data_IF_684610648548
#
_entry.id   IF_684610648548
#
_cell.length_a   1.000
_cell.length_b   1.000
_cell.length_c   1.000
_cell.angle_alpha   90.00
_cell.angle_beta   90.00
_cell.angle_gamma   90.00
#
_symmetry.space_group_name_H-M   'P 1'
#
loop_
_entity.id
_entity.type
_entity.pdbx_description
1 polymer ?
#
# COMPACT_ATOMS: atom_id res chain seq x y z
N UNK A 1 -15.69 11.95 -15.64
CA UNK A 1 -16.26 12.12 -14.50
C UNK A 1 -15.19 11.63 -13.17
N UNK A 2 -14.74 12.01 -12.32
CA UNK A 2 -14.26 11.30 -11.41
C UNK A 2 -15.07 10.56 -10.11
N UNK A 3 -14.64 9.44 -9.76
CA UNK A 3 -15.84 8.87 -8.29
C UNK A 3 -15.11 9.03 -7.29
N UNK A 4 -14.59 10.25 -6.63
CA UNK A 4 -13.87 10.46 -5.37
C UNK A 4 -14.03 9.59 -3.95
N UNK A 5 -15.39 8.90 -4.12
CA UNK A 5 -15.68 7.95 -3.47
C UNK A 5 -14.98 6.59 -3.18
N UNK A 6 -14.41 6.27 -4.26
CA UNK A 6 -13.74 5.01 -4.39
C UNK A 6 -12.14 5.35 -4.49
N UNK A 7 -11.72 6.37 -4.76
CA UNK A 7 -10.30 6.92 -4.22
C UNK A 7 -10.55 7.66 -2.53
N UNK A 8 -10.82 7.80 -1.58
CA UNK A 8 -11.35 7.90 -0.35
C UNK A 8 -10.83 6.17 -0.02
N UNK A 9 -12.09 5.46 -0.21
CA UNK A 9 -11.55 3.65 0.28
C UNK A 9 -10.07 3.51 -0.33
N UNK A 10 -10.06 3.62 -1.09
CA UNK A 10 -8.37 3.22 -1.73
C UNK A 10 -7.58 3.65 -0.76
N UNK A 11 -7.50 4.39 -0.27
CA UNK A 11 -6.66 5.75 0.35
C UNK A 11 -6.21 4.84 1.65
N UNK A 12 -7.60 5.15 2.40
CA UNK A 12 -7.70 5.07 3.79
C UNK A 12 -7.77 3.67 4.04
N UNK A 13 -8.06 2.53 3.07
CA UNK A 13 -7.58 1.48 3.44
C UNK A 13 -5.98 0.79 3.03
N UNK A 14 -5.44 1.45 2.37
CA UNK A 14 -3.84 1.28 2.45
C UNK A 14 -3.56 2.27 3.32
N UNK A 15 -3.82 2.97 3.92
CA UNK A 15 -3.16 4.19 5.07
C UNK A 15 -3.29 2.89 6.06
N UNK A 16 -4.27 2.26 6.50
CA UNK A 16 -4.59 1.34 7.80
C UNK A 16 -3.60 0.14 7.75
N UNK A 17 -3.66 0.02 6.15
CA UNK A 17 -2.89 -1.78 6.21
C UNK A 17 -1.34 -1.35 6.20
N UNK A 18 -1.20 -0.06 5.72
CA UNK A 18 0.45 0.35 6.73
C UNK A 18 0.68 0.37 7.81
N UNK A 19 -0.52 1.06 8.39
CA UNK A 19 -0.78 1.11 10.04
C UNK A 19 -0.47 -0.19 10.70
N UNK A 20 -0.64 -1.10 9.76
CA UNK A 20 -0.75 -2.64 10.39
C UNK A 20 0.54 -3.11 10.08
N UNK A 21 1.02 -2.76 9.22
CA UNK A 21 2.52 -3.50 9.41
C UNK A 21 3.30 -2.28 10.08
N UNK A 22 3.25 -1.64 10.23
CA UNK A 22 4.26 -1.28 11.78
C UNK A 22 3.86 -1.19 12.99
N UNK A 23 2.45 -1.74 13.50
CA UNK A 23 2.09 -1.79 14.97
C UNK A 23 3.01 -2.75 15.35
N UNK A 24 2.59 -4.50 14.88
CA UNK A 24 2.52 -5.28 15.21
C UNK A 24 4.23 -5.62 14.81
N UNK A 25 5.44 -5.04 14.27
CA UNK A 25 6.40 -5.30 13.83
C UNK A 25 7.16 -6.17 14.91
N UNK A 26 7.27 -5.93 16.06
CA UNK A 26 7.99 -6.50 17.26
C UNK A 26 7.61 -8.13 17.52
N UNK A 27 6.55 -8.19 16.78
CA UNK A 27 5.62 -10.00 17.02
C UNK A 27 5.92 -10.57 16.14
N UNK A 28 5.87 -10.04 14.54
CA UNK A 28 6.27 -10.61 13.30
C UNK A 28 7.46 -11.07 13.51
N UNK A 29 8.43 -10.22 13.72
CA UNK A 29 9.71 -10.80 13.36
C UNK A 29 10.21 -11.89 14.43
N UNK A 30 9.61 -11.51 15.81
CA UNK A 30 9.44 -12.78 16.58
C UNK A 30 9.43 -14.48 16.26
N UNK A 31 7.92 -14.22 15.11
CA UNK A 31 7.85 -14.89 14.44
C UNK A 31 8.06 -16.18 13.34
N UNK A 32 8.95 -15.52 13.12
CA UNK A 32 10.27 -15.91 11.97
C UNK A 32 11.15 -16.86 12.34
N UNK A 33 11.32 -17.55 13.90
CA UNK A 33 11.93 -18.18 14.10
C UNK A 33 13.28 -17.82 14.70
N UNK A 34 14.26 -18.79 14.45
CA UNK A 34 15.67 -18.51 14.81
C UNK A 34 16.64 -17.59 13.85
N UNK A 35 16.89 -16.82 14.28
CA UNK A 35 17.34 -15.40 12.92
C UNK A 35 18.82 -14.97 13.85
N UNK A 36 19.60 -14.67 13.25
CA UNK A 36 20.58 -13.72 13.31
C UNK A 36 20.38 -12.40 13.74
N UNK A 37 20.99 -11.46 14.85
CA UNK A 37 21.21 -10.37 14.60
C UNK A 37 20.79 -9.59 13.89
N UNK A 38 21.13 -10.00 12.74
CA UNK A 38 21.57 -9.03 11.80
C UNK A 38 20.26 -9.03 10.41
N UNK A 39 19.99 -10.61 10.27
CA UNK A 39 18.79 -10.84 9.92
C UNK A 39 17.37 -10.48 10.62
N UNK A 40 17.60 -10.14 12.17
CA UNK A 40 16.10 -9.49 12.57
C UNK A 40 16.08 -7.84 12.17
N UNK A 41 17.56 -7.01 12.54
CA UNK A 41 17.29 -5.86 12.27
C UNK A 41 16.98 -5.64 10.52
N UNK A 42 17.53 -6.15 9.83
CA UNK A 42 17.16 -5.88 8.17
C UNK A 42 15.28 -6.35 8.13
N UNK A 43 14.78 -7.20 8.60
CA UNK A 43 13.96 -7.89 8.16
C UNK A 43 12.63 -6.52 9.01
N UNK A 44 13.01 -6.35 10.35
CA UNK A 44 12.46 -5.15 11.07
C UNK A 44 12.55 -3.80 9.91
N UNK A 45 13.39 -3.55 9.46
CA UNK A 45 13.78 -2.53 8.39
C UNK A 45 12.96 -2.49 7.18
N UNK A 46 12.87 -3.42 6.69
CA UNK A 46 12.18 -3.60 5.58
C UNK A 46 10.14 -3.99 6.35
N UNK A 47 9.88 -4.43 7.23
CA UNK A 47 8.34 -4.15 7.28
C UNK A 47 8.36 -2.78 7.67
N UNK A 48 9.17 -2.13 8.72
CA UNK A 48 8.64 -0.77 8.47
C UNK A 48 8.49 -0.02 7.42
N UNK A 49 9.50 0.34 6.47
CA UNK A 49 10.19 0.60 5.20
C UNK A 49 8.76 0.15 4.22
N UNK A 50 8.37 -0.92 4.21
CA UNK A 50 7.13 -1.24 3.54
C UNK A 50 5.67 -0.24 3.78
N UNK A 51 5.68 -0.30 5.32
CA UNK A 51 4.73 0.42 5.94
C UNK A 51 4.32 1.93 5.97
N UNK A 52 5.66 2.54 5.93
CA UNK A 52 5.72 4.15 5.73
C UNK A 52 5.56 4.17 4.10
N UNK A 53 5.99 3.12 3.74
CA UNK A 53 5.51 3.19 1.67
C UNK A 53 4.18 3.16 1.79
N UNK A 54 3.32 2.10 2.48
CA UNK A 54 1.94 1.71 2.06
C UNK A 54 1.31 3.49 2.69
N UNK A 55 1.69 3.76 3.58
CA UNK A 55 0.95 5.05 4.38
C UNK A 55 1.23 6.07 3.55
N UNK A 56 2.35 6.13 2.85
CA UNK A 56 2.45 7.43 1.88
C UNK A 56 1.74 7.66 0.32
N UNK A 57 1.75 6.25 0.18
CA UNK A 57 0.95 5.69 -1.34
C UNK A 57 -0.36 5.94 -1.10
N UNK A 58 -1.08 5.89 0.11
CA UNK A 58 -2.33 6.22 0.39
C UNK A 58 -2.76 7.37 0.60
N UNK A 59 -1.76 8.51 1.70
CA UNK A 59 -1.79 9.78 1.51
C UNK A 59 -1.71 10.52 0.41
N UNK A 60 -0.70 10.44 -0.46
CA UNK A 60 -0.73 11.31 -1.55
C UNK A 60 -2.02 11.00 -2.54
N UNK A 61 -2.55 9.97 -2.60
CA UNK A 61 -4.09 10.02 -3.59
C UNK A 61 -5.26 10.86 -2.59
N UNK A 62 -5.23 10.64 -1.18
CA UNK A 62 -6.32 11.20 -0.67
C UNK A 62 -5.74 13.13 -0.40
N UNK A 63 -4.57 13.28 -0.42
CA UNK A 63 -4.53 14.60 -0.61
C UNK A 63 -4.69 14.93 -1.56
N UNK A 64 -4.34 14.93 -2.61
CA UNK A 64 -4.63 14.98 -3.84
C UNK A 64 -6.22 15.66 -4.51
N UNK A 65 -7.10 14.25 -3.53
CA UNK A 65 -7.95 14.49 -4.13
C UNK A 65 -9.17 15.72 -3.20
N UNK A 66 -8.35 16.50 -1.73
CA UNK A 66 -8.84 17.10 -0.80
C UNK A 66 -8.54 18.38 -1.68
N UNK A 67 -7.05 18.57 -1.58
CA UNK A 67 -6.17 19.85 -2.44
C UNK A 67 -5.96 20.07 -3.73
N UNK A 68 -6.54 19.68 -4.83
CA UNK A 68 -5.80 19.56 -5.93
C UNK A 68 -7.43 19.52 -7.01
N UNK A 69 -7.65 20.44 -7.98
CA UNK A 69 -8.25 20.33 -8.95
C UNK A 69 -8.63 19.04 -9.85
N UNK A 70 -9.23 18.06 -10.20
CA UNK A 70 -9.62 17.21 -10.93
C UNK A 70 -9.49 17.42 -12.35
N UNK A 71 -9.28 19.04 -13.14
CA UNK A 71 -9.30 19.31 -13.78
C UNK A 71 -7.78 19.60 -14.56
N UNK A 72 -7.14 19.49 -13.50
CA UNK A 72 -5.59 19.38 -13.71
C UNK A 72 -4.37 17.94 -14.12
N UNK A 73 -3.81 18.36 -14.68
CA UNK A 73 -3.16 17.34 -14.69
C UNK A 73 -2.25 15.88 -13.94
N UNK A 74 -1.40 16.89 -12.72
CA UNK A 74 -0.99 16.50 -11.61
C UNK A 74 -2.15 15.50 -10.96
N UNK A 75 -3.29 16.00 -10.70
CA UNK A 75 -4.14 15.45 -10.30
C UNK A 75 -4.24 13.76 -10.80
N UNK A 76 -4.76 13.20 -11.64
CA UNK A 76 -4.47 12.22 -12.25
C UNK A 76 -3.24 11.26 -12.51
N UNK A 77 -2.39 11.98 -12.55
CA UNK A 77 -0.52 11.36 -12.47
C UNK A 77 -0.51 11.48 -11.07
N UNK A 78 -0.79 11.74 -9.84
CA UNK A 78 -0.16 11.53 -8.47
C UNK A 78 -1.55 10.20 -8.36
N UNK A 79 -2.46 10.13 -8.47
CA UNK A 79 -3.22 8.87 -8.35
C UNK A 79 -3.14 7.71 -8.72
N UNK A 80 -2.74 7.66 -10.31
CA UNK A 80 -2.34 6.77 -11.08
C UNK A 80 -0.60 6.20 -10.48
N UNK A 81 0.19 7.35 -10.91
CA UNK A 81 1.16 6.89 -9.67
C UNK A 81 1.46 5.86 -8.60
N UNK A 82 0.44 6.75 -7.74
CA UNK A 82 0.20 5.64 -6.62
C UNK A 82 -0.07 4.11 -6.85
N UNK A 83 -1.59 4.68 -7.42
CA UNK A 83 -1.70 2.80 -8.08
C UNK A 83 -1.04 1.58 -8.69
N UNK A 84 0.19 2.61 -9.63
CA UNK A 84 1.17 1.76 -10.49
C UNK A 84 1.99 0.86 -9.29
N UNK A 85 2.43 2.00 -8.39
CA UNK A 85 3.28 1.52 -7.51
C UNK A 85 2.60 0.62 -6.41
N UNK A 86 1.79 0.57 -6.31
CA UNK A 86 0.63 -0.43 -5.39
C UNK A 86 1.03 -1.39 -5.67
N UNK A 87 0.76 -1.70 -6.98
CA UNK A 87 0.65 -2.96 -8.31
C UNK A 87 1.96 -3.30 -7.86
N UNK A 88 3.01 -3.05 -8.74
CA UNK A 88 4.41 -3.11 -8.59
C UNK A 88 4.61 -3.92 -7.18
N UNK A 89 4.29 -2.81 -6.20
CA UNK A 89 4.58 -3.74 -4.73
C UNK A 89 3.77 -4.65 -4.35
N UNK A 90 2.30 -5.03 -5.01
CA UNK A 90 1.44 -6.68 -4.88
C UNK A 90 2.43 -7.19 -5.67
N UNK A 91 3.22 -7.47 -6.85
CA UNK A 91 3.23 -7.73 -7.57
C UNK A 91 5.05 -8.91 -7.05
N UNK A 92 5.93 -7.98 -6.02
CA UNK A 92 7.03 -8.06 -4.97
C UNK A 92 6.27 -9.12 -4.65
N UNK A 93 5.33 -8.61 -3.66
CA UNK A 93 4.51 -8.93 -2.33
C UNK A 93 4.16 -10.62 -2.81
N UNK A 94 3.46 -10.83 -3.75
CA UNK A 94 3.04 -12.22 -4.37
C UNK A 94 3.92 -13.24 -4.94
N UNK A 95 5.15 -12.89 -4.94
CA UNK A 95 6.48 -13.53 -5.62
C UNK A 95 7.37 -13.36 -4.44
N UNK A 96 7.27 -12.90 -3.29
CA UNK A 96 8.41 -13.10 -1.95
C UNK A 96 7.10 -13.13 -0.65
N UNK A 97 7.15 -12.42 -0.11
CA UNK A 97 6.37 -12.59 1.43
C UNK A 97 4.89 -13.17 1.22
N UNK A 98 4.41 -13.22 0.29
CA UNK A 98 3.56 -14.42 0.58
C UNK A 98 3.39 -15.40 0.21
N UNK A 99 4.90 -16.26 -0.10
CA UNK A 99 5.35 -17.27 0.06
C UNK A 99 5.54 -17.91 1.50
N UNK A 100 5.65 -16.77 2.16
CA UNK A 100 6.22 -17.38 4.17
C UNK A 100 5.06 -17.72 4.53
N UNK A 101 5.02 -18.17 6.15
CA UNK A 101 4.46 -18.75 6.30
C UNK A 101 3.13 -17.56 7.83
N UNK A 102 3.87 -16.13 7.39
CA UNK A 102 3.09 -14.96 7.93
C UNK A 102 1.98 -14.35 7.41
N UNK A 103 0.81 -14.51 7.88
CA UNK A 103 -0.52 -14.83 7.50
C UNK A 103 -0.89 -13.35 6.79
N UNK A 104 -0.33 -12.19 7.59
CA UNK A 104 -0.27 -11.06 6.92
C UNK A 104 0.45 -10.44 5.83
N UNK A 105 1.44 -11.26 5.39
CA UNK A 105 2.41 -11.14 3.96
C UNK A 105 1.51 -11.76 3.08
N UNK A 106 0.85 -12.87 3.17
CA UNK A 106 -0.30 -13.46 2.06
C UNK A 106 -1.59 -12.99 1.97
N UNK A 107 -1.68 -11.50 2.92
CA UNK A 107 -2.63 -11.41 2.47
C UNK A 107 -2.37 -9.79 1.27
N UNK A 108 -1.61 -8.93 1.96
CA UNK A 108 -0.47 -8.05 1.61
C UNK A 108 -0.38 -7.69 0.05
N UNK A 109 -0.25 -8.98 -1.06
CA UNK A 109 -0.30 -8.86 -2.34
C UNK A 109 -2.23 -8.55 -3.27
N UNK A 110 -2.99 -8.72 -1.92
CA UNK A 110 -4.62 -8.46 -2.34
C UNK A 110 -4.78 -6.80 -1.85
N UNK A 111 -4.54 -7.01 -0.61
CA UNK A 111 -4.78 -5.72 -0.32
C UNK A 111 -4.17 -4.07 -1.43
N UNK A 112 -2.80 -4.32 -1.71
CA UNK A 112 -2.22 -3.62 -2.71
C UNK A 112 -3.25 -3.80 -3.92
N UNK A 113 -4.06 -4.63 -4.51
CA UNK A 113 -4.48 -4.64 -5.73
C UNK A 113 -5.44 -4.04 -6.27
N UNK A 114 -6.42 -4.35 -4.83
CA UNK A 114 -7.62 -3.62 -4.38
C UNK A 114 -7.94 -2.40 -4.56
N UNK A 115 -6.74 -1.59 -3.66
CA UNK A 115 -6.20 -0.58 -3.67
C UNK A 115 -5.73 0.32 -5.04
N UNK A 116 -5.36 -0.51 -5.38
CA UNK A 116 -4.74 0.11 -6.69
C UNK A 116 -6.44 0.28 -8.07
N UNK A 117 -6.76 -1.00 -7.74
CA UNK A 117 -8.08 -1.27 -8.28
C UNK A 117 -8.71 0.71 -8.66
N UNK A 118 -9.38 0.05 -6.69
CA UNK A 118 -10.05 1.44 -6.47
C UNK A 118 -9.60 2.55 -6.63
N UNK A 119 -8.20 3.38 -6.71
CA UNK A 119 -7.84 4.03 -7.07
C UNK A 119 -8.02 4.50 -8.61
N UNK A 120 -7.53 3.47 -9.63
CA UNK A 120 -7.87 3.29 -10.87
C UNK A 120 -9.24 3.19 -11.58
N UNK A 121 -10.02 3.01 -10.68
CA UNK A 121 -11.72 3.04 -11.19
C UNK A 121 -12.02 4.40 -10.83
N UNK A 122 -11.76 4.82 -9.81
CA UNK A 122 -11.76 6.22 -9.55
C UNK A 122 -11.77 7.17 -10.36
N UNK A 123 -10.72 7.20 -10.92
CA UNK A 123 -9.86 8.45 -11.95
C UNK A 123 -10.16 7.82 -13.61
N UNK A 124 -10.84 6.77 -13.75
CA UNK A 124 -11.24 5.99 -15.34
C UNK A 124 -12.24 6.04 -15.40
N UNK A 125 -13.25 5.63 -15.00
CA UNK A 125 -14.73 5.22 -14.88
C UNK A 125 -15.27 6.66 -15.65
N UNK A 126 -15.67 6.74 -16.78
CA UNK A 126 -16.57 8.00 -17.12
C UNK A 126 -18.02 7.25 -16.84
N UNK A 127 -19.22 8.25 -16.14
CA UNK A 127 -19.98 8.64 -16.01
C UNK A 127 -20.63 9.78 -16.94
#
# INVERSE_FOLDING_TARGET
MVLVVLIYIGSVMIILWGIGHIFPTKSIVKGFGVLSDDNKKIITMEWIAEGMALIFLGLLPLFTVIFSDSNESAFYISILASAVMLIVMAILSAFTGARTSVLPMKMCPFIKTLGAILMILGVVIPM
#
